data_IF_759269843381
#
_entry.id   IF_759269843381
#
_cell.length_a   1.000
_cell.length_b   1.000
_cell.length_c   1.000
_cell.angle_alpha   90.00
_cell.angle_beta   90.00
_cell.angle_gamma   90.00
#
_symmetry.space_group_name_H-M   'P 1'
#
loop_
_entity.id
_entity.type
_entity.pdbx_description
1 polymer ?
#
# COMPACT_ATOMS: atom_id res chain seq x y z
N UNK A 1 -17.23 -11.43 6.42
CA UNK A 1 -18.26 -10.68 5.80
C UNK A 1 -17.62 -10.62 4.54
N UNK A 2 -18.77 -10.56 3.20
CA UNK A 2 -18.10 -9.96 2.30
C UNK A 2 -18.59 -9.08 1.69
N UNK A 3 -17.12 -7.91 1.13
CA UNK A 3 -17.33 -7.30 0.38
C UNK A 3 -16.98 -7.35 -1.26
N UNK A 4 -17.55 -6.24 -2.01
CA UNK A 4 -17.25 -6.50 -3.47
C UNK A 4 -16.37 -5.45 -3.86
N UNK A 5 -15.43 -5.77 -4.94
CA UNK A 5 -14.22 -4.81 -4.98
C UNK A 5 -14.55 -3.28 -5.07
N UNK A 6 -15.76 -2.56 -5.38
CA UNK A 6 -16.49 -1.23 -5.34
C UNK A 6 -16.29 -0.83 -3.83
N UNK A 7 -17.02 -2.04 -3.31
CA UNK A 7 -17.26 -1.41 -1.33
C UNK A 7 -15.70 -1.18 -0.83
N UNK A 8 -14.99 -2.35 -1.07
CA UNK A 8 -13.55 -2.41 -0.66
C UNK A 8 -12.67 -1.05 -0.62
N UNK A 9 -12.62 -0.83 -1.88
CA UNK A 9 -12.57 0.42 -3.10
C UNK A 9 -12.58 1.77 -1.95
N UNK A 10 -14.18 2.21 -2.32
CA UNK A 10 -14.31 3.45 -1.31
C UNK A 10 -14.43 2.97 0.43
N UNK A 11 -14.18 2.09 0.85
CA UNK A 11 -14.11 1.68 2.35
C UNK A 11 -13.13 2.42 2.55
N UNK A 12 -11.57 2.12 1.48
CA UNK A 12 -10.62 2.41 1.83
C UNK A 12 -10.06 3.54 1.74
N UNK A 13 -10.66 4.19 0.31
CA UNK A 13 -10.16 5.43 0.35
C UNK A 13 -10.98 6.17 1.22
N UNK A 14 -12.17 6.44 1.70
CA UNK A 14 -13.09 6.83 2.73
C UNK A 14 -12.25 7.03 3.92
N UNK A 15 -11.68 5.99 4.23
CA UNK A 15 -10.97 5.89 5.28
C UNK A 15 -9.91 6.64 5.67
N UNK A 16 -9.15 6.19 4.88
CA UNK A 16 -7.74 7.36 4.47
C UNK A 16 -7.84 9.06 4.54
N UNK A 17 -9.54 9.39 3.75
CA UNK A 17 -9.71 10.69 3.53
C UNK A 17 -9.94 11.23 5.44
N UNK A 18 -10.75 10.29 5.88
CA UNK A 18 -11.15 11.09 7.28
C UNK A 18 -9.47 10.77 7.84
N UNK A 19 -8.16 10.02 7.52
CA UNK A 19 -6.85 10.36 8.26
C UNK A 19 -5.87 11.64 7.45
N UNK A 20 -7.34 12.30 6.40
CA UNK A 20 -6.56 13.42 5.91
C UNK A 20 -5.89 13.46 4.50
N UNK A 21 -5.83 12.21 4.11
CA UNK A 21 -5.34 12.00 3.11
C UNK A 21 -6.65 12.44 1.63
N UNK A 22 -5.82 12.93 0.60
CA UNK A 22 -6.51 13.70 -0.83
C UNK A 22 -6.85 12.44 -1.53
N UNK A 23 -7.88 12.04 -2.09
CA UNK A 23 -8.74 10.88 -3.13
C UNK A 23 -7.99 11.76 -4.64
N UNK A 24 -6.76 10.53 -5.23
CA UNK A 24 -6.23 11.00 -6.57
C UNK A 24 -7.22 10.12 -7.46
N UNK A 25 -7.20 10.32 -8.58
CA UNK A 25 -7.73 9.04 -9.54
C UNK A 25 -6.26 8.58 -9.90
N UNK A 26 -6.71 6.81 -10.60
CA UNK A 26 -5.98 6.28 -11.16
C UNK A 26 -4.95 6.97 -12.48
N UNK A 27 -4.02 6.63 -11.86
CA UNK A 27 -3.00 7.11 -13.32
C UNK A 27 -3.19 6.29 -14.67
N UNK A 28 -2.98 6.16 -15.44
CA UNK A 28 -2.45 5.89 -16.76
C UNK A 28 -2.12 4.52 -16.79
N UNK A 29 -2.63 3.36 -17.55
CA UNK A 29 -1.44 2.22 -17.42
C UNK A 29 -0.55 2.03 -18.03
N UNK A 30 -0.97 2.85 -19.31
CA UNK A 30 0.60 3.33 -20.16
C UNK A 30 1.12 4.46 -19.36
N UNK A 31 2.06 4.64 -18.89
CA UNK A 31 3.21 5.06 -17.80
C UNK A 31 3.27 6.44 -19.14
N UNK A 32 3.22 7.91 -18.53
CA UNK A 32 3.80 9.01 -19.46
C UNK A 32 4.89 9.11 -19.41
N UNK A 33 5.78 9.15 -18.93
CA UNK A 33 6.87 9.90 -18.40
C UNK A 33 7.89 8.57 -17.83
N UNK A 34 7.73 7.22 -18.32
CA UNK A 34 8.32 6.38 -17.48
C UNK A 34 8.79 5.32 -19.40
N UNK A 35 9.82 5.59 -19.78
CA UNK A 35 10.13 4.85 -20.79
C UNK A 35 10.71 3.20 -21.26
N UNK A 36 10.85 2.91 -19.40
CA UNK A 36 11.68 1.57 -18.80
C UNK A 36 10.64 0.72 -18.93
N UNK A 37 9.28 0.88 -18.74
CA UNK A 37 8.22 0.15 -18.91
C UNK A 37 6.66 0.33 -19.74
N UNK A 38 5.98 -0.55 -20.16
CA UNK A 38 5.52 -0.71 -21.49
C UNK A 38 4.23 -0.23 -20.47
N UNK A 39 3.89 -1.10 -19.17
CA UNK A 39 2.46 -0.86 -18.39
C UNK A 39 3.24 -0.10 -16.58
N UNK A 40 2.11 0.55 -16.26
CA UNK A 40 2.46 0.78 -15.19
C UNK A 40 1.83 -0.55 -14.16
N UNK A 41 2.88 -0.93 -13.54
CA UNK A 41 2.89 -1.99 -12.91
C UNK A 41 2.60 -1.96 -11.43
N UNK A 42 2.62 -1.09 -10.93
CA UNK A 42 2.30 -0.80 -9.39
C UNK A 42 1.42 0.81 -8.95
N UNK A 43 1.12 0.52 -7.94
CA UNK A 43 0.40 2.38 -7.49
C UNK A 43 1.67 2.90 -7.12
N UNK A 44 3.08 2.70 -6.52
CA UNK A 44 4.34 3.27 -6.48
C UNK A 44 4.54 4.04 -8.23
N UNK A 45 4.54 3.26 -8.71
CA UNK A 45 5.36 3.93 -9.74
C UNK A 45 4.99 5.12 -10.21
N UNK A 46 3.35 5.86 -10.22
CA UNK A 46 3.03 7.02 -10.54
C UNK A 46 3.58 8.32 -9.52
N UNK A 47 3.64 7.78 -8.24
CA UNK A 47 4.35 8.36 -6.80
C UNK A 47 5.43 8.88 -6.85
N UNK A 48 6.42 7.98 -8.13
CA UNK A 48 7.52 8.07 -7.80
C UNK A 48 8.61 9.58 -7.58
N UNK A 49 8.52 10.98 -8.76
CA UNK A 49 8.54 11.85 -8.65
C UNK A 49 8.59 12.38 -7.10
N UNK A 50 7.32 11.79 -6.22
CA UNK A 50 6.83 12.67 -5.33
C UNK A 50 7.81 12.34 -4.39
N UNK A 51 7.77 10.71 -4.49
CA UNK A 51 8.76 10.16 -3.03
C UNK A 51 10.01 10.23 -3.36
N UNK A 52 10.62 10.80 -4.38
CA UNK A 52 12.06 11.43 -4.40
C UNK A 52 12.54 12.91 -4.02
N UNK A 53 11.19 13.80 -3.74
CA UNK A 53 11.09 15.30 -3.21
C UNK A 53 10.58 16.31 -4.08
N UNK A 54 9.92 15.84 -5.24
CA UNK A 54 8.89 16.89 -5.94
C UNK A 54 7.61 16.86 -4.96
N UNK A 55 7.19 18.10 -5.06
CA UNK A 55 5.74 18.23 -4.05
C UNK A 55 4.57 17.90 -4.97
N UNK A 56 3.79 17.14 -4.46
CA UNK A 56 2.53 16.88 -5.01
C UNK A 56 1.94 18.37 -4.63
N UNK A 57 0.93 18.90 -5.63
CA UNK A 57 0.06 19.54 -5.77
C UNK A 57 -1.32 19.52 -4.71
N UNK A 58 -1.36 18.79 -4.21
CA UNK A 58 -2.37 18.45 -3.43
C UNK A 58 -2.39 18.28 -1.97
N UNK A 59 -0.90 18.35 -2.13
CA UNK A 59 -0.11 18.07 -0.46
C UNK A 59 0.55 16.80 0.04
N UNK A 60 0.61 16.40 0.81
CA UNK A 60 2.14 15.19 1.77
C UNK A 60 0.91 14.10 2.12
N UNK A 61 -0.36 13.95 2.24
CA UNK A 61 -1.23 12.70 2.17
C UNK A 61 -1.64 12.94 1.34
N UNK A 62 -1.78 11.38 0.58
CA UNK A 62 -2.38 10.95 -1.06
C UNK A 62 -2.99 9.82 -0.43
N UNK A 63 -3.88 9.36 -1.27
CA UNK A 63 -4.78 7.97 -1.32
C UNK A 63 -5.02 7.66 -2.88
N UNK A 64 -5.54 6.18 -3.31
CA UNK A 64 -5.76 6.19 -4.18
C UNK A 64 -6.32 4.39 -4.30
N UNK A 65 -6.62 4.48 -5.71
CA UNK A 65 -6.81 2.87 -6.30
C UNK A 65 -5.94 3.01 -7.50
N UNK A 66 -4.70 2.49 -7.24
CA UNK A 66 -4.25 2.35 -8.68
C UNK A 66 -4.42 0.92 -9.62
N UNK A 67 -4.93 1.36 -10.33
CA UNK A 67 -4.97 0.30 -11.66
C UNK A 67 -3.68 -0.49 -12.34
N UNK A 68 -3.11 -1.17 -12.24
CA UNK A 68 -1.76 -1.87 -12.26
C UNK A 68 -2.18 -3.24 -13.36
N UNK A 69 -1.23 -3.36 -14.34
CA UNK A 69 -0.99 -4.72 -14.90
C UNK A 69 0.51 -4.66 -15.42
N UNK A 70 0.52 -6.29 -14.70
CA UNK A 70 2.04 -7.19 -14.76
C UNK A 70 1.79 -8.37 -15.76
N UNK A 71 2.34 -8.12 -16.72
CA UNK A 71 2.67 -9.10 -17.75
C UNK A 71 3.43 -10.58 -17.75
N UNK A 72 4.28 -10.16 -17.00
CA UNK A 72 5.16 -10.81 -16.65
C UNK A 72 4.74 -12.00 -15.28
N UNK A 73 4.03 -11.75 -14.88
CA UNK A 73 2.94 -12.49 -14.05
C UNK A 73 2.10 -13.55 -14.90
N UNK A 74 2.04 -13.65 -16.56
CA UNK A 74 1.20 -14.57 -16.87
C UNK A 74 1.26 -16.17 -16.78
N UNK A 75 2.38 -16.19 -16.62
CA UNK A 75 3.01 -17.78 -16.69
C UNK A 75 2.43 -18.26 -15.17
N UNK A 76 2.57 -17.58 -14.03
CA UNK A 76 2.13 -17.88 -12.82
C UNK A 76 0.76 -17.83 -12.79
N UNK A 77 -0.29 -17.46 -13.92
CA UNK A 77 -1.54 -17.56 -14.19
C UNK A 77 -2.55 -19.04 -14.07
N UNK A 78 -3.41 -19.27 -12.82
CA UNK A 78 -3.44 -20.47 -12.48
C UNK A 78 -3.85 -20.77 -11.16
N UNK A 79 -2.80 -20.55 -10.47
CA UNK A 79 -3.34 -20.51 -8.97
C UNK A 79 -4.45 -19.31 -8.25
N UNK A 80 -4.55 -19.39 -7.14
CA UNK A 80 -5.36 -18.71 -6.61
C UNK A 80 -4.72 -17.54 -6.14
N UNK A 81 -3.74 -16.71 -6.47
CA UNK A 81 -3.06 -15.57 -6.01
C UNK A 81 -2.65 -14.85 -7.25
N UNK A 82 -1.99 -14.96 -8.25
CA UNK A 82 -1.70 -14.23 -9.41
C UNK A 82 -2.95 -14.11 -9.94
N UNK A 83 -2.73 -12.29 -10.57
CA UNK A 83 -3.71 -11.94 -11.84
C UNK A 83 -2.78 -11.28 -12.55
N UNK A 84 -2.67 -10.76 -13.54
CA UNK A 84 -1.77 -9.93 -14.54
C UNK A 84 -2.37 -8.24 -14.41
N UNK A 85 -3.76 -8.15 -14.16
CA UNK A 85 -4.69 -6.82 -14.12
C UNK A 85 -5.14 -7.19 -12.50
N UNK A 86 -4.62 -5.69 -12.34
CA UNK A 86 -5.22 -5.70 -10.30
C UNK A 86 -5.47 -3.90 -10.06
N UNK A 87 -6.22 -4.05 -8.98
CA UNK A 87 -6.03 -2.73 -8.46
C UNK A 87 -5.23 -2.42 -7.44
N UNK A 88 -4.35 -1.76 -7.05
CA UNK A 88 -3.38 -1.37 -5.73
C UNK A 88 -4.17 -0.36 -4.92
N UNK A 89 -5.02 -0.09 -3.97
CA UNK A 89 -5.13 0.22 -2.80
C UNK A 89 -3.80 1.02 -2.04
N UNK A 90 -3.63 2.26 -2.47
CA UNK A 90 -2.12 3.06 -2.05
C UNK A 90 -2.92 4.25 -0.77
N UNK A 91 -1.64 4.16 0.12
CA UNK A 91 -1.61 5.81 0.86
C UNK A 91 -0.07 5.68 0.96
N UNK A 92 -0.19 7.80 1.12
CA UNK A 92 1.21 8.13 0.47
C UNK A 92 1.64 8.81 1.74
N UNK A 93 2.40 8.81 2.34
CA UNK A 93 3.00 9.96 3.11
C UNK A 93 4.39 10.74 2.14
N UNK A 94 3.81 11.79 1.83
CA UNK A 94 5.25 12.94 1.54
C UNK A 94 5.66 13.43 2.39
N UNK A 95 6.62 12.53 3.37
CA UNK A 95 7.78 13.18 4.76
C UNK A 95 6.54 13.80 5.58
N UNK A 96 5.15 13.28 5.43
CA UNK A 96 4.25 14.13 6.54
C UNK A 96 4.36 12.93 7.86
N UNK A 97 3.69 11.90 8.14
CA UNK A 97 3.99 10.46 8.94
C UNK A 97 4.30 9.01 8.57
N UNK A 98 4.93 8.48 9.57
CA UNK A 98 5.78 7.69 9.00
C UNK A 98 5.56 6.00 9.40
N UNK A 99 6.23 5.12 10.27
CA UNK A 99 5.76 3.56 10.69
C UNK A 99 4.65 3.73 12.01
N UNK A 100 4.72 4.65 12.62
CA UNK A 100 4.11 4.89 13.57
C UNK A 100 1.94 4.93 13.62
N UNK A 101 2.44 6.20 13.05
CA UNK A 101 1.01 6.03 11.92
C UNK A 101 0.20 4.82 11.56
N UNK A 102 1.28 4.48 10.33
CA UNK A 102 0.86 3.53 9.04
C UNK A 102 0.46 2.07 9.76
N UNK A 103 1.08 1.82 11.17
CA UNK A 103 0.88 0.36 11.37
C UNK A 103 -0.36 0.36 12.28
N UNK A 104 -0.80 1.55 13.08
CA UNK A 104 -1.78 1.62 13.42
C UNK A 104 -3.26 1.82 12.71
N UNK A 105 -2.85 2.60 11.59
CA UNK A 105 -4.15 2.96 10.68
C UNK A 105 -4.49 1.74 9.88
N UNK A 106 -3.46 0.95 9.50
CA UNK A 106 -4.00 -0.60 8.71
C UNK A 106 -3.88 -1.41 9.33
N UNK A 107 -4.06 -1.63 10.58
CA UNK A 107 -4.62 -2.51 11.64
C UNK A 107 -5.77 -2.21 12.23
N UNK A 108 -6.03 -1.06 12.40
CA UNK A 108 -7.45 -0.34 12.68
C UNK A 108 -7.92 -0.64 11.33
N UNK A 109 -7.98 -0.59 10.09
CA UNK A 109 -8.84 -0.72 9.05
C UNK A 109 -8.91 -1.96 9.07
N UNK A 110 -7.66 -3.21 9.20
CA UNK A 110 -7.88 -4.56 8.74
C UNK A 110 -8.84 -5.16 9.61
N UNK A 111 -8.43 -4.80 11.05
CA UNK A 111 -9.20 -5.47 12.62
C UNK A 111 -10.65 -4.56 12.78
N UNK A 112 -10.83 -3.54 12.71
CA UNK A 112 -12.58 -2.42 13.16
C UNK A 112 -12.73 -2.63 11.79
N UNK A 113 -12.11 -1.34 11.01
CA UNK A 113 -13.09 -1.52 9.52
C UNK A 113 -13.70 -2.39 8.80
N UNK A 114 -12.44 -3.46 8.74
CA UNK A 114 -12.48 -5.06 7.54
C UNK A 114 -13.43 -6.08 8.36
N UNK A 115 -13.44 -6.02 10.08
CA UNK A 115 -13.69 -7.28 10.70
C UNK A 115 -12.55 -8.60 10.19
N UNK A 116 -11.80 -8.49 10.02
CA UNK A 116 -10.61 -9.77 9.61
C UNK A 116 -10.46 -9.84 11.38
N UNK A 117 -10.12 -11.44 11.90
CA UNK A 117 -9.85 -12.16 12.66
C UNK A 117 -7.98 -11.76 12.72
N UNK A 118 -7.75 -11.07 14.10
CA UNK A 118 -5.99 -11.01 14.22
C UNK A 118 -5.25 -12.41 13.83
N UNK A 119 -5.99 -13.13 14.34
CA UNK A 119 -5.50 -14.65 14.58
C UNK A 119 -4.95 -15.28 13.07
N UNK A 120 -5.42 -14.32 11.62
CA UNK A 120 -5.30 -14.72 10.86
C UNK A 120 -4.64 -13.91 10.12
N UNK A 121 -3.91 -13.01 10.84
CA UNK A 121 -2.91 -11.91 9.81
C UNK A 121 -1.40 -12.46 10.66
N UNK A 122 -0.74 -12.32 9.42
CA UNK A 122 0.75 -12.35 9.78
C UNK A 122 1.25 -11.19 8.78
N UNK A 123 2.19 -11.13 9.55
CA UNK A 123 2.97 -9.79 9.17
C UNK A 123 4.70 -10.28 9.34
N UNK A 124 5.19 -9.60 8.16
CA UNK A 124 6.61 -9.47 7.97
C UNK A 124 7.03 -8.60 8.08
N UNK A 125 8.24 -8.33 8.38
CA UNK A 125 9.32 -7.44 8.65
C UNK A 125 10.75 -7.71 7.77
N UNK A 126 11.62 -6.26 7.60
CA UNK A 126 12.52 -6.50 6.74
C UNK A 126 13.69 -7.40 7.61
N UNK A 127 14.83 -8.12 7.51
CA UNK A 127 15.11 -9.24 8.47
C UNK A 127 16.51 -8.09 8.62
N UNK A 128 16.93 -7.24 7.55
CA UNK A 128 18.28 -6.53 7.38
C UNK A 128 19.27 -6.98 6.89
N UNK A 129 20.04 -6.72 6.14
CA UNK A 129 21.29 -7.18 5.12
C UNK A 129 22.57 -6.84 5.63
N UNK A 130 23.57 -8.23 6.25
CA UNK A 130 24.39 -7.76 6.85
C UNK A 130 25.83 -7.69 5.31
N UNK A 131 25.72 -7.92 4.53
CA UNK A 131 26.47 -7.70 3.11
C UNK A 131 26.20 -6.12 3.29
N UNK A 132 25.54 -5.18 3.18
CA UNK A 132 25.45 -3.78 3.14
C UNK A 132 25.24 -3.08 4.50
N UNK A 133 25.18 -3.94 5.64
CA UNK A 133 25.21 -3.22 7.01
C UNK A 133 23.87 -2.53 7.38
N UNK A 134 23.03 -3.14 6.52
CA UNK A 134 21.88 -2.88 7.23
C UNK A 134 20.92 -3.01 7.85
N UNK A 135 20.91 -3.12 9.26
CA UNK A 135 19.42 -3.05 10.52
C UNK A 135 18.61 -4.28 10.15
N UNK A 136 18.07 -4.90 11.32
CA UNK A 136 16.75 -5.32 11.10
C UNK A 136 16.36 -4.65 11.58
N UNK A 137 14.68 -4.22 10.87
CA UNK A 137 13.76 -3.19 11.29
C UNK A 137 12.75 -3.84 12.47
N UNK A 138 13.68 -3.03 13.73
CA UNK A 138 13.11 -3.58 15.06
C UNK A 138 12.14 -2.51 15.54
N UNK A 139 12.34 -1.14 15.10
CA UNK A 139 10.91 -0.34 15.06
C UNK A 139 9.57 -0.56 14.46
N UNK A 140 9.75 -1.48 13.47
CA UNK A 140 8.45 -2.36 12.73
C UNK A 140 8.26 -3.36 13.53
N UNK A 141 9.24 -4.18 14.54
CA UNK A 141 8.52 -5.39 15.26
C UNK A 141 7.99 -5.01 16.82
N UNK A 142 8.82 -4.28 16.97
CA UNK A 142 8.04 -3.58 18.28
C UNK A 142 6.76 -3.30 18.05
N UNK A 143 6.42 -2.41 17.09
CA UNK A 143 5.12 -1.54 16.46
C UNK A 143 4.16 -2.54 16.53
N UNK A 144 4.30 -3.70 15.68
CA UNK A 144 3.28 -4.73 15.45
C UNK A 144 3.22 -5.58 16.72
N UNK A 145 4.22 -5.50 17.35
CA UNK A 145 4.21 -6.64 18.65
C UNK A 145 2.86 -6.34 19.43
N UNK A 146 3.01 -4.93 19.67
CA UNK A 146 1.96 -3.97 20.95
C UNK A 146 0.89 -4.41 20.17
N UNK A 147 0.69 -4.22 18.80
CA UNK A 147 -0.90 -4.40 18.34
C UNK A 147 -1.30 -5.97 18.49
N UNK A 148 -0.37 -6.70 18.43
CA UNK A 148 -0.96 -8.42 18.69
C UNK A 148 -1.12 -8.70 20.57
N UNK A 149 -0.66 -7.83 21.21
CA UNK A 149 -0.59 -8.23 22.91
C UNK A 149 -1.83 -7.11 23.16
N UNK A 150 -2.37 -6.63 22.36
CA UNK A 150 -3.43 -5.30 22.65
C UNK A 150 -4.82 -6.03 22.79
N UNK A 151 -4.76 -7.46 22.32
CA UNK A 151 -6.12 -8.07 22.12
C UNK A 151 -5.43 -9.83 22.38
#
# INVERSE_FOLDING_TARGET
MKYTSAELREKYLKYFENKGHKIVPSASLIPENDPTTLFTGSGMQPMLPYLIGEKHPLGTRICDSQKAFRAADIDDIGDNRHTTFFEMLGNWSLGDYFKTEQINWIWDFYVNELGLNPKKIYISVYRGNDHFGIPRDDEAVALWQEKFTEK
#
